data_IF_817606024045
#
_entry.id   IF_817606024045
#
_cell.length_a   1.000
_cell.length_b   1.000
_cell.length_c   1.000
_cell.angle_alpha   90.00
_cell.angle_beta   90.00
_cell.angle_gamma   90.00
#
_symmetry.space_group_name_H-M   'P 1'
#
loop_
_entity.id
_entity.type
_entity.pdbx_description
1 polymer ?
#
# COMPACT_ATOMS: atom_id res chain seq x y z
N UNK A 1 3.32 7.01 -26.32
CA UNK A 1 2.07 6.53 -25.60
C UNK A 1 1.34 7.27 -25.38
N UNK A 2 -0.03 7.59 -25.67
CA UNK A 2 -1.41 8.14 -24.89
C UNK A 2 -1.73 8.11 -23.80
N UNK A 3 -1.78 8.42 -22.83
CA UNK A 3 -1.57 8.52 -21.37
C UNK A 3 -3.33 8.75 -21.28
N UNK A 4 -3.81 7.18 -21.84
CA UNK A 4 -5.69 7.34 -20.87
C UNK A 4 -5.59 7.98 -19.60
N UNK A 5 -6.13 9.19 -19.62
CA UNK A 5 -6.89 9.27 -18.10
C UNK A 5 -7.83 8.49 -17.99
N UNK A 6 -7.42 7.50 -16.70
CA UNK A 6 -8.69 6.61 -15.81
C UNK A 6 -9.69 7.47 -15.43
N UNK A 7 -10.95 8.19 -16.41
CA UNK A 7 -11.71 8.39 -15.75
C UNK A 7 -12.99 7.27 -14.96
N UNK A 8 -12.57 5.79 -15.33
CA UNK A 8 -13.46 5.28 -14.70
C UNK A 8 -13.53 5.06 -13.27
N UNK A 9 -12.46 5.54 -12.31
CA UNK A 9 -12.21 5.66 -10.83
C UNK A 9 -13.19 6.43 -10.71
N UNK A 10 -14.05 7.58 -11.40
CA UNK A 10 -15.07 8.29 -10.55
C UNK A 10 -16.19 8.53 -11.07
N UNK A 11 -16.13 7.76 -12.36
CA UNK A 11 -17.64 7.38 -12.32
C UNK A 11 -18.62 6.04 -11.94
N UNK A 12 -17.28 5.34 -11.57
CA UNK A 12 -18.09 4.10 -10.56
C UNK A 12 -18.51 5.13 -9.39
N UNK A 13 -19.55 4.23 -8.82
CA UNK A 13 -20.43 4.68 -7.88
C UNK A 13 -21.59 5.95 -8.00
N UNK A 14 -21.85 6.39 -8.76
CA UNK A 14 -23.01 7.56 -9.07
C UNK A 14 -24.79 6.62 -7.73
N UNK A 15 -24.49 5.44 -7.48
CA UNK A 15 -25.55 5.03 -6.86
C UNK A 15 -25.30 4.76 -4.88
N UNK A 16 -23.98 4.14 -4.43
CA UNK A 16 -24.17 4.10 -3.54
C UNK A 16 -22.33 4.00 -2.87
N UNK A 17 -21.63 5.21 -2.82
CA UNK A 17 -20.35 4.67 -2.42
C UNK A 17 -20.45 4.30 -0.72
N UNK A 18 -20.50 3.01 -0.37
CA UNK A 18 -20.17 2.62 0.72
C UNK A 18 -19.13 1.61 0.60
N UNK A 19 -18.08 1.76 1.46
CA UNK A 19 -16.72 0.71 1.54
C UNK A 19 -17.07 -0.46 1.45
N UNK A 20 -16.82 -0.80 0.31
CA UNK A 20 -16.97 -2.53 -0.89
C UNK A 20 -17.92 -2.70 -1.30
N UNK A 21 -18.34 -1.33 -1.64
CA UNK A 21 -19.24 -1.48 -2.81
C UNK A 21 -18.54 -2.19 -4.22
N UNK A 22 -19.36 -2.46 -5.20
CA UNK A 22 -18.61 -2.97 -6.36
C UNK A 22 -19.46 -2.76 -7.48
N UNK A 23 -18.60 -2.22 -8.56
CA UNK A 23 -19.15 -2.41 -9.80
C UNK A 23 -18.44 -3.34 -10.82
N UNK A 24 -18.98 -3.04 -12.36
CA UNK A 24 -18.39 -3.31 -13.26
C UNK A 24 -17.49 -2.07 -14.09
N UNK A 25 -16.63 -2.60 -14.71
CA UNK A 25 -15.88 -1.06 -15.76
C UNK A 25 -16.14 -1.50 -17.22
N UNK A 26 -16.07 -0.63 -18.18
CA UNK A 26 -15.93 -0.94 -18.98
C UNK A 26 -15.57 -2.05 -19.82
N UNK A 27 -14.50 -2.46 -19.21
CA UNK A 27 -13.66 -3.53 -19.57
C UNK A 27 -14.31 -5.05 -18.95
N UNK A 28 -15.34 -4.89 -18.32
CA UNK A 28 -15.61 -6.31 -17.70
C UNK A 28 -15.45 -6.39 -16.45
N UNK A 29 -13.92 -6.24 -15.93
CA UNK A 29 -13.75 -6.34 -14.73
C UNK A 29 -14.47 -5.61 -13.53
N UNK A 30 -14.55 -6.25 -12.44
CA UNK A 30 -14.89 -5.80 -10.97
C UNK A 30 -14.12 -4.60 -10.84
N UNK A 31 -14.85 -3.40 -10.22
CA UNK A 31 -14.39 -2.39 -9.90
C UNK A 31 -14.93 -2.17 -7.75
N UNK A 32 -13.88 -1.89 -7.08
CA UNK A 32 -14.28 -2.77 -5.57
C UNK A 32 -13.92 -0.62 -5.14
N UNK A 33 -14.94 -0.09 -4.50
CA UNK A 33 -14.35 1.20 -3.27
C UNK A 33 -13.86 1.10 -2.15
N UNK A 34 -12.59 1.00 -1.95
CA UNK A 34 -11.90 1.01 -0.85
C UNK A 34 -12.36 1.79 0.48
N UNK A 35 -12.48 3.43 -0.09
CA UNK A 35 -12.96 4.78 0.52
C UNK A 35 -13.70 5.48 -0.17
N UNK A 36 -14.36 5.91 0.43
CA UNK A 36 -15.30 7.08 0.19
C UNK A 36 -14.68 8.38 0.03
N UNK A 37 -15.34 9.25 -0.33
CA UNK A 37 -14.76 10.78 0.02
C UNK A 37 -15.65 11.19 1.31
N UNK A 38 -15.54 12.09 2.50
CA UNK A 38 -16.23 12.26 3.38
C UNK A 38 -16.46 13.94 3.07
N UNK A 39 -16.31 14.59 2.31
CA UNK A 39 -16.60 15.62 2.05
C UNK A 39 -18.09 15.81 1.34
N UNK A 40 -18.61 17.01 1.34
CA UNK A 40 -19.96 17.36 1.06
C UNK A 40 -20.00 17.24 0.03
N UNK A 41 -19.19 17.77 -0.80
CA UNK A 41 -19.11 17.89 -2.53
C UNK A 41 -18.87 16.49 -3.10
N UNK A 42 -18.00 15.53 -3.05
CA UNK A 42 -17.79 14.42 -3.26
C UNK A 42 -18.47 13.28 -3.29
N UNK A 43 -18.44 13.82 -1.61
CA UNK A 43 -19.12 12.47 -0.79
C UNK A 43 -20.66 12.81 -0.76
N UNK A 44 -21.21 13.84 -1.32
CA UNK A 44 -22.68 13.47 -1.35
C UNK A 44 -23.23 13.35 -2.67
N UNK A 45 -22.22 13.43 -4.21
CA UNK A 45 -22.04 12.61 -5.38
C UNK A 45 -21.58 11.45 -5.11
N UNK A 46 -21.47 10.48 -4.04
CA UNK A 46 -21.68 9.05 -3.21
C UNK A 46 -20.19 8.70 -4.11
N UNK A 47 -19.09 9.35 -4.35
CA UNK A 47 -17.86 8.91 -5.25
C UNK A 47 -17.14 8.34 -4.24
N UNK A 48 -15.75 7.10 -5.00
CA UNK A 48 -15.24 6.73 -4.46
C UNK A 48 -14.20 7.64 -4.20
N UNK A 49 -12.92 7.79 -2.98
CA UNK A 49 -11.79 8.48 -3.06
C UNK A 49 -10.64 7.07 -3.39
N UNK A 50 -10.66 6.05 -3.20
CA UNK A 50 -10.01 4.84 -3.53
C UNK A 50 -10.63 3.67 -4.42
N UNK A 51 -10.46 3.61 -5.18
CA UNK A 51 -11.09 2.11 -5.83
C UNK A 51 -9.36 1.23 -6.25
N UNK A 52 -10.40 -0.02 -6.40
CA UNK A 52 -9.44 -1.35 -6.52
C UNK A 52 -9.92 -2.13 -7.46
N UNK A 53 -9.36 -2.61 -8.63
CA UNK A 53 -9.80 -3.11 -10.03
C UNK A 53 -8.69 -4.39 -9.44
N UNK A 54 -9.33 -5.55 -9.86
CA UNK A 54 -8.42 -6.93 -10.19
C UNK A 54 -8.31 -7.49 -11.17
N UNK A 55 -7.46 -7.39 -11.85
CA UNK A 55 -7.04 -7.56 -13.73
C UNK A 55 -7.43 -9.14 -13.94
N UNK A 56 -8.57 -9.67 -14.34
CA UNK A 56 -8.45 -11.25 -14.51
C UNK A 56 -8.15 -11.92 -15.97
N UNK A 57 -7.55 -10.53 -17.17
CA UNK A 57 -7.08 -11.15 -18.53
C UNK A 57 -6.50 -12.12 -18.84
N UNK A 58 -6.30 -13.01 -19.72
CA UNK A 58 -5.52 -14.17 -19.58
C UNK A 58 -4.10 -14.18 -19.95
N UNK A 59 -4.14 -12.73 -19.73
CA UNK A 59 -2.40 -12.31 -19.87
C UNK A 59 -1.42 -12.27 -18.42
N UNK A 60 -2.69 -12.47 -17.48
CA UNK A 60 -2.05 -12.51 -16.36
C UNK A 60 -2.80 -11.98 -15.03
N UNK A 61 -2.54 -12.53 -14.01
CA UNK A 61 -3.41 -11.71 -12.75
C UNK A 61 -2.83 -10.19 -12.00
N UNK A 62 -3.63 -9.35 -11.79
CA UNK A 62 -2.66 -8.33 -11.37
C UNK A 62 -3.75 -7.38 -10.29
N UNK A 63 -3.19 -6.28 -9.76
CA UNK A 63 -4.55 -5.11 -9.41
C UNK A 63 -3.37 -4.10 -9.59
N UNK A 64 -4.98 -3.20 -10.01
CA UNK A 64 -4.56 -1.73 -9.70
C UNK A 64 -5.53 -0.96 -8.94
N UNK A 65 -4.94 -0.16 -8.12
CA UNK A 65 -5.57 0.58 -7.22
C UNK A 65 -5.27 2.60 -7.30
N UNK A 66 -6.48 3.02 -7.89
CA UNK A 66 -6.26 4.31 -7.91
C UNK A 66 -6.82 5.03 -6.98
N UNK A 67 -6.27 5.80 -6.34
CA UNK A 67 -6.16 7.03 -5.79
C UNK A 67 -6.85 8.26 -5.64
N UNK A 68 -7.68 9.04 -6.07
CA UNK A 68 -8.65 10.16 -6.40
C UNK A 68 -8.32 11.26 -4.88
N UNK A 69 -7.66 11.48 -4.19
CA UNK A 69 -7.80 12.11 -2.97
C UNK A 69 -6.57 12.06 -2.38
N UNK A 70 -5.92 13.23 -1.33
CA UNK A 70 -4.93 13.23 -0.42
C UNK A 70 -5.54 12.07 0.54
N UNK A 71 -4.46 11.23 1.10
CA UNK A 71 -4.90 10.56 2.18
C UNK A 71 -3.88 10.50 3.12
N UNK A 72 -4.10 10.16 4.55
CA UNK A 72 -3.43 10.12 5.16
C UNK A 72 -2.53 8.77 5.24
N UNK A 73 -0.93 9.27 5.77
CA UNK A 73 0.45 8.62 5.19
C UNK A 73 -0.23 7.23 5.83
N UNK A 74 -0.54 6.95 7.19
CA UNK A 74 -0.89 5.79 7.69
C UNK A 74 -1.80 4.88 7.21
N UNK A 75 -3.07 5.15 6.52
CA UNK A 75 -4.12 5.17 6.15
C UNK A 75 -3.51 4.37 4.66
N UNK A 76 -2.06 5.10 3.63
CA UNK A 76 -1.60 4.25 2.64
C UNK A 76 -0.37 3.70 2.85
N UNK A 77 0.58 3.55 4.04
CA UNK A 77 1.17 2.21 4.64
C UNK A 77 -0.06 0.89 4.82
N UNK A 78 -0.91 0.93 5.09
CA UNK A 78 -1.81 0.10 5.77
C UNK A 78 -2.14 -1.02 3.95
N UNK A 79 -2.86 0.30 3.03
CA UNK A 79 -3.29 -0.12 1.60
C UNK A 79 -2.00 -0.93 1.18
N UNK A 80 -1.01 -0.32 1.00
CA UNK A 80 0.42 -0.86 0.17
C UNK A 80 0.89 -1.87 0.89
N UNK A 81 1.04 -2.27 2.31
CA UNK A 81 1.25 -3.42 3.20
C UNK A 81 0.22 -4.34 2.74
N UNK A 82 -1.01 -4.38 2.61
CA UNK A 82 -2.24 -5.51 1.84
C UNK A 82 -1.30 -5.64 0.68
N UNK A 83 -1.10 -4.49 -0.53
CA UNK A 83 -0.83 -4.96 -1.99
C UNK A 83 0.90 -5.82 -1.71
N UNK A 84 1.42 -5.00 -0.93
CA UNK A 84 2.65 -5.81 -1.16
C UNK A 84 2.88 -7.70 -0.75
N UNK A 85 2.00 -7.67 0.09
CA UNK A 85 1.69 -8.76 0.84
C UNK A 85 0.88 -10.26 0.01
N UNK A 86 -0.07 -9.45 -0.98
CA UNK A 86 -0.75 -10.52 -1.74
C UNK A 86 -0.26 -10.47 -2.71
N UNK A 87 1.21 -10.22 -3.02
CA UNK A 87 2.28 -9.82 -4.55
C UNK A 87 3.23 -10.80 -4.17
N UNK A 88 3.36 -11.16 -2.82
CA UNK A 88 4.95 -11.96 -1.97
C UNK A 88 5.64 -10.89 -2.08
N UNK A 89 5.88 -9.75 -2.17
CA UNK A 89 6.92 -8.77 -2.42
C UNK A 89 7.75 -8.75 -0.86
N UNK A 90 8.93 -9.48 -0.88
CA UNK A 90 9.91 -9.21 0.32
C UNK A 90 9.79 -7.87 0.65
N UNK A 91 9.74 -7.43 2.01
CA UNK A 91 9.74 -5.84 2.95
C UNK A 91 10.63 -6.52 4.05
N UNK A 92 11.31 -5.74 4.60
CA UNK A 92 11.55 -5.24 5.87
C UNK A 92 11.06 -5.31 6.61
N UNK A 93 9.49 -4.95 6.86
CA UNK A 93 8.42 -4.86 7.56
C UNK A 93 8.56 -3.19 8.46
N UNK A 94 7.51 -2.95 8.71
CA UNK A 94 7.43 -1.21 9.17
C UNK A 94 7.72 -1.72 10.88
N UNK A 95 8.56 -0.53 11.31
CA UNK A 95 8.35 -0.67 12.98
C UNK A 95 7.08 0.43 13.38
N UNK A 96 6.67 0.13 14.87
CA UNK A 96 6.23 0.84 15.49
C UNK A 96 6.59 1.80 16.12
N UNK A 97 7.98 2.55 15.33
CA UNK A 97 8.76 3.98 15.85
C UNK A 97 8.88 4.48 13.88
N UNK A 98 7.92 5.67 13.84
CA UNK A 98 8.62 6.47 12.40
C UNK A 98 9.85 6.43 12.45
N UNK A 99 10.53 6.80 13.37
CA UNK A 99 11.71 7.20 13.93
C UNK A 99 12.71 5.47 13.30
N UNK A 100 12.61 4.64 13.05
CA UNK A 100 13.15 3.34 12.53
C UNK A 100 12.91 2.93 11.41
N UNK A 101 14.16 3.65 10.36
CA UNK A 101 14.01 3.16 8.98
C UNK A 101 14.56 1.22 8.57
N UNK A 102 13.48 0.92 7.66
CA UNK A 102 13.89 -0.72 7.26
C UNK A 102 13.93 -0.96 6.08
N UNK A 103 15.50 -1.81 5.41
CA UNK A 103 14.98 -1.83 3.92
C UNK A 103 15.86 -3.15 4.00
N UNK A 104 15.77 -3.98 2.63
CA UNK A 104 16.08 -5.00 2.53
C UNK A 104 17.44 -4.72 1.55
N UNK A 105 18.32 -5.54 1.57
CA UNK A 105 19.58 -5.38 0.28
C UNK A 105 19.99 -6.90 0.28
N UNK A 106 20.14 -7.23 -1.27
CA UNK A 106 20.71 -8.50 -1.69
C UNK A 106 22.29 -7.91 -1.73
N UNK A 107 23.03 -9.38 -1.33
CA UNK A 107 24.81 -9.04 -1.45
C UNK A 107 24.88 -9.76 -2.78
N UNK A 108 26.16 -9.56 -3.61
CA UNK A 108 26.38 -10.77 -4.22
C UNK A 108 26.39 -11.83 -4.46
N UNK A 109 26.49 -12.15 -3.29
CA UNK A 109 26.18 -13.79 -3.13
C UNK A 109 24.55 -14.07 -2.94
N UNK A 110 24.03 -13.25 -3.29
CA UNK A 110 22.24 -13.06 -3.77
C UNK A 110 21.65 -13.48 -1.94
N UNK A 111 22.47 -13.10 -0.82
CA UNK A 111 21.70 -13.48 0.00
C UNK A 111 21.48 -11.53 0.55
N UNK A 112 20.10 -11.84 1.64
CA UNK A 112 19.04 -10.60 1.60
C UNK A 112 19.54 -10.78 3.02
N UNK A 113 19.84 -9.05 3.17
CA UNK A 113 20.13 -8.55 4.57
C UNK A 113 18.90 -7.50 4.94
N UNK A 114 18.54 -7.81 5.82
CA UNK A 114 17.90 -7.14 6.45
C UNK A 114 18.50 -5.21 7.70
N UNK A 115 18.45 -4.25 6.76
CA UNK A 115 19.10 -2.83 7.36
C UNK A 115 18.10 -2.31 8.13
N UNK A 116 18.32 -1.88 9.44
CA UNK A 116 17.33 -1.42 10.55
C UNK A 116 18.22 -0.22 11.23
N UNK A 117 17.53 1.23 11.13
CA UNK A 117 18.51 2.31 11.17
C UNK A 117 17.65 3.30 12.06
N UNK A 118 17.88 3.67 13.48
CA UNK A 118 17.11 3.95 14.28
C UNK A 118 17.55 5.45 14.38
N UNK A 119 16.90 6.66 13.70
CA UNK A 119 17.27 7.66 13.33
C UNK A 119 16.80 8.59 14.80
N UNK A 120 16.06 8.14 15.68
CA UNK A 120 15.75 8.56 17.03
C UNK A 120 16.83 8.59 18.61
N UNK A 121 16.40 9.42 19.03
CA UNK A 121 17.47 9.75 20.66
C UNK A 121 17.25 8.31 21.64
N UNK A 122 16.33 8.04 21.40
CA UNK A 122 15.49 6.93 22.34
C UNK A 122 15.96 5.09 21.63
N UNK A 123 16.18 4.37 22.72
CA UNK A 123 15.31 3.27 23.03
C UNK A 123 14.17 2.95 22.01
N UNK A 124 14.56 1.93 20.82
CA UNK A 124 13.12 1.87 20.02
C UNK A 124 13.30 0.17 19.52
N UNK A 125 12.37 -0.80 18.42
CA UNK A 125 12.35 -1.40 17.73
C UNK A 125 12.37 -1.66 16.25
N UNK A 126 13.18 -2.98 16.50
CA UNK A 126 13.01 -2.85 14.71
C UNK A 126 11.75 -3.81 14.35
N UNK A 127 11.25 -3.80 12.71
CA UNK A 127 10.05 -5.04 12.84
C UNK A 127 9.81 -5.71 13.17
N UNK A 128 10.92 -6.53 13.69
CA UNK A 128 11.24 -8.02 13.99
C UNK A 128 11.40 -8.45 15.41
N UNK A 129 11.54 -6.82 16.04
CA UNK A 129 11.27 -6.87 17.55
C UNK A 129 12.66 -6.84 18.00
N UNK A 130 14.12 -6.68 17.46
CA UNK A 130 15.38 -6.36 17.86
C UNK A 130 15.43 -5.05 18.36
N UNK A 131 15.96 -4.63 19.14
CA UNK A 131 15.90 -3.30 20.45
C UNK A 131 17.34 -2.46 19.72
N UNK A 132 16.98 -1.38 19.50
CA UNK A 132 17.72 -0.53 18.45
C UNK A 132 18.52 0.52 19.74
N UNK A 133 19.19 0.85 19.95
CA UNK A 133 20.51 1.82 20.73
C UNK A 133 19.69 3.25 19.71
N UNK A 134 19.87 4.42 20.70
CA UNK A 134 20.02 5.84 19.75
C UNK A 134 20.69 5.58 18.75
N UNK A 135 20.86 5.76 17.37
CA UNK A 135 21.44 6.05 16.45
C UNK A 135 21.93 4.48 16.21
N UNK A 136 21.51 3.54 16.25
CA UNK A 136 22.22 2.35 16.04
C UNK A 136 21.75 2.19 14.82
N UNK A 137 22.60 1.28 14.19
CA UNK A 137 22.62 0.44 12.72
C UNK A 137 22.34 -0.72 12.90
N UNK A 138 21.53 -1.65 12.89
CA UNK A 138 21.67 -3.30 12.68
C UNK A 138 21.50 -3.81 11.35
N UNK A 139 22.33 -4.63 11.31
CA UNK A 139 22.07 -4.87 9.50
C UNK A 139 22.48 -7.15 10.27
N UNK A 140 21.57 -7.68 9.59
CA UNK A 140 20.95 -8.84 9.87
C UNK A 140 20.45 -9.66 8.76
N UNK A 141 20.59 -11.19 9.14
CA UNK A 141 20.69 -11.75 7.88
C UNK A 141 18.92 -12.19 7.47
N UNK A 142 18.04 -11.45 6.46
CA UNK A 142 16.82 -11.96 6.25
C UNK A 142 16.58 -13.42 6.42
N UNK A 143 15.74 -13.97 6.97
CA UNK A 143 15.24 -15.60 7.04
C UNK A 143 13.82 -15.60 6.32
N UNK A 144 13.08 -14.22 6.11
CA UNK A 144 11.91 -14.80 5.89
C UNK A 144 10.35 -14.98 6.92
N UNK A 145 10.10 -13.98 7.19
CA UNK A 145 8.83 -13.88 7.64
C UNK A 145 7.63 -12.99 6.89
#
# INVERSE_FOLDING_TARGET
>A
ASATVFREGLEVVANSAENGATTTGDDGEVVEVIWKYTDSFFGALGLGAVTRRRLSSAAGSGEVVYVGAGIEPEALVTLATETLDAQGVKRAGVSDSSDVEQLLRADSSQRTWRIAINHGEILTKASDGTALEPFEVNIAEFTGQ
#
